data_IF_482855509730
#
_entry.id   IF_482855509730
#
_cell.length_a   1.000
_cell.length_b   1.000
_cell.length_c   1.000
_cell.angle_alpha   90.00
_cell.angle_beta   90.00
_cell.angle_gamma   90.00
#
_symmetry.space_group_name_H-M   'P 1'
#
loop_
_entity.id
_entity.type
_entity.pdbx_description
1 polymer ?
#
# COMPACT_ATOMS: atom_id res chain seq x y z
N UNK A 1 0.99 35.89 -7.25
CA UNK A 1 0.61 35.90 -5.93
C UNK A 1 -0.44 34.91 -5.49
N UNK A 2 0.46 33.86 -4.68
CA UNK A 2 -0.08 32.42 -4.66
C UNK A 2 -1.34 32.48 -3.52
N UNK A 3 -2.67 32.76 -4.15
CA UNK A 3 -3.58 32.98 -3.35
C UNK A 3 -3.75 31.80 -1.89
N UNK A 4 -3.67 30.98 -2.12
CA UNK A 4 -3.17 29.56 -0.64
C UNK A 4 -2.24 30.28 0.07
N UNK A 5 -2.08 31.11 0.87
CA UNK A 5 -1.72 31.53 1.89
C UNK A 5 -2.27 31.96 3.17
N UNK A 6 -3.42 32.02 3.12
CA UNK A 6 -4.10 32.26 3.91
C UNK A 6 -5.76 31.86 4.13
N UNK A 7 -6.51 30.70 3.33
CA UNK A 7 -7.57 29.90 3.35
C UNK A 7 -7.52 29.12 2.89
N UNK A 8 -7.56 28.06 3.53
CA UNK A 8 -7.50 26.63 2.40
C UNK A 8 -8.42 26.03 1.91
N UNK A 9 -9.37 26.54 2.25
CA UNK A 9 -10.87 25.88 1.73
C UNK A 9 -11.75 26.98 0.72
N UNK A 10 -11.33 28.31 0.93
CA UNK A 10 -12.32 29.05 -0.05
C UNK A 10 -11.65 29.19 -2.25
N UNK A 11 -12.57 28.50 -2.53
CA UNK A 11 -12.81 28.34 -3.86
C UNK A 11 -13.59 29.79 -4.85
N UNK A 12 -12.98 30.55 -4.96
CA UNK A 12 -13.56 31.70 -6.00
C UNK A 12 -14.77 31.28 -6.90
N UNK A 13 -15.98 31.33 -7.40
CA UNK A 13 -16.94 30.75 -8.55
C UNK A 13 -16.00 31.51 -9.73
N UNK A 14 -16.18 30.78 -10.59
CA UNK A 14 -15.87 30.87 -12.28
C UNK A 14 -16.85 31.55 -12.71
N UNK A 15 -17.39 33.04 -13.63
CA UNK A 15 -18.19 33.62 -13.99
C UNK A 15 -18.63 32.46 -15.32
N UNK A 16 -18.06 31.94 -15.63
CA UNK A 16 -18.54 31.37 -17.27
C UNK A 16 -19.19 29.72 -16.99
N UNK A 17 -18.88 29.12 -15.51
CA UNK A 17 -20.09 27.84 -15.13
C UNK A 17 -20.74 28.46 -14.02
N UNK A 18 -21.77 27.84 -13.97
CA UNK A 18 -22.68 28.40 -13.14
C UNK A 18 -22.27 27.03 -11.64
N UNK A 19 -22.23 27.62 -10.54
CA UNK A 19 -21.62 27.13 -9.28
C UNK A 19 -22.78 25.34 -9.77
N UNK A 20 -23.51 25.56 -9.47
CA UNK A 20 -24.72 24.33 -9.66
C UNK A 20 -24.21 22.81 -10.56
N UNK A 21 -23.60 23.05 -11.55
CA UNK A 21 -22.75 22.54 -12.40
C UNK A 21 -21.82 21.88 -12.37
N UNK A 22 -20.92 22.96 -11.71
CA UNK A 22 -18.89 22.44 -11.05
C UNK A 22 -19.35 21.62 -10.15
N UNK A 23 -20.28 22.41 -8.77
CA UNK A 23 -20.01 21.51 -7.24
C UNK A 23 -21.20 20.31 -7.41
N UNK A 24 -21.75 20.05 -9.00
CA UNK A 24 -23.28 19.41 -8.58
C UNK A 24 -22.52 17.40 -7.66
N UNK A 25 -21.36 17.43 -7.40
CA UNK A 25 -20.71 16.10 -6.90
C UNK A 25 -20.45 16.64 -5.49
N UNK A 26 -20.79 17.66 -5.15
CA UNK A 26 -20.65 17.92 -3.47
C UNK A 26 -22.03 17.73 -2.64
N UNK A 27 -21.85 17.61 -1.31
CA UNK A 27 -22.77 17.57 -0.40
C UNK A 27 -22.80 17.98 0.59
N UNK A 28 -23.79 18.79 0.97
CA UNK A 28 -23.93 20.08 2.16
C UNK A 28 -24.13 18.63 3.73
N UNK A 29 -23.42 19.20 4.22
CA UNK A 29 -22.95 18.33 5.48
C UNK A 29 -23.60 19.13 6.43
N UNK A 30 -24.59 18.85 7.56
CA UNK A 30 -25.03 19.69 8.99
C UNK A 30 -23.34 19.50 10.20
N UNK A 31 -22.99 18.56 10.17
CA UNK A 31 -21.82 18.41 11.07
C UNK A 31 -21.09 17.39 9.99
N UNK A 32 -19.69 17.46 9.88
CA UNK A 32 -18.73 16.26 9.44
C UNK A 32 -18.42 15.31 10.53
N UNK A 33 -18.72 15.65 12.03
CA UNK A 33 -19.01 14.40 12.62
C UNK A 33 -19.80 13.18 12.89
N UNK A 34 -20.76 14.17 12.69
CA UNK A 34 -22.18 13.15 13.10
C UNK A 34 -23.15 12.80 11.92
N UNK A 35 -23.13 13.57 10.28
CA UNK A 35 -24.02 13.17 9.44
C UNK A 35 -23.06 12.14 8.92
N UNK A 36 -24.36 10.82 8.30
CA UNK A 36 -24.03 9.55 7.82
C UNK A 36 -23.13 10.15 6.55
N UNK A 37 -22.11 9.67 6.44
CA UNK A 37 -21.86 8.98 4.91
C UNK A 37 -21.52 8.06 4.59
N UNK A 38 -21.76 7.61 3.48
CA UNK A 38 -21.65 6.51 3.29
C UNK A 38 -20.30 6.08 2.70
N UNK A 39 -19.68 5.03 3.29
CA UNK A 39 -17.90 5.20 2.57
C UNK A 39 -18.01 4.80 1.41
N UNK A 40 -18.73 3.73 0.72
CA UNK A 40 -18.46 2.88 -0.55
C UNK A 40 -19.25 4.19 -1.84
N UNK A 41 -20.10 5.17 -1.14
CA UNK A 41 -20.79 5.51 -2.54
C UNK A 41 -20.13 6.31 -3.33
N UNK A 42 -18.82 6.73 -3.31
CA UNK A 42 -18.16 7.38 -4.55
C UNK A 42 -16.71 6.80 -5.00
N UNK A 43 -16.76 5.41 -4.68
CA UNK A 43 -15.08 4.70 -4.83
C UNK A 43 -14.85 4.60 -6.68
N UNK A 44 -13.65 5.17 -7.02
CA UNK A 44 -13.58 4.53 -8.13
C UNK A 44 -13.68 3.40 -8.49
N UNK A 45 -13.50 2.52 -9.91
CA UNK A 45 -13.99 1.50 -9.97
C UNK A 45 -12.44 0.32 -9.62
N UNK A 46 -11.20 1.14 -9.93
CA UNK A 46 -10.09 0.71 -9.60
C UNK A 46 -9.96 -0.12 -7.95
N UNK A 47 -10.95 0.98 -6.68
CA UNK A 47 -10.56 0.12 -5.66
C UNK A 47 -11.76 -0.71 -5.22
N UNK A 48 -12.16 -1.50 -6.69
CA UNK A 48 -12.46 -2.85 -6.43
C UNK A 48 -11.56 -3.98 -6.66
N UNK A 49 -10.65 -3.86 -6.76
CA UNK A 49 -9.43 -4.61 -7.38
C UNK A 49 -8.71 -4.50 -5.89
N UNK A 50 -8.83 -3.51 -5.00
CA UNK A 50 -7.65 -3.63 -4.02
C UNK A 50 -8.10 -4.32 -2.81
N UNK A 51 -7.51 -5.02 -1.80
CA UNK A 51 -7.89 -5.90 -1.01
C UNK A 51 -8.03 -5.69 0.57
N UNK A 52 -9.21 -5.32 0.22
CA UNK A 52 -9.76 -4.91 2.21
C UNK A 52 -10.07 -6.03 2.80
N UNK A 53 -9.25 -5.55 3.87
CA UNK A 53 -9.52 -5.98 5.43
C UNK A 53 -10.97 -6.01 6.20
N UNK A 54 -11.40 -7.09 6.68
CA UNK A 54 -12.60 -6.85 7.46
C UNK A 54 -12.05 -6.34 8.84
N UNK A 55 -10.84 -7.17 9.80
CA UNK A 55 -10.35 -6.54 10.47
C UNK A 55 -9.09 -7.10 10.59
N UNK A 56 -8.06 -6.21 10.23
CA UNK A 56 -6.80 -5.98 10.47
C UNK A 56 -5.85 -6.42 11.49
N UNK A 57 -6.62 -6.06 13.00
CA UNK A 57 -5.57 -6.66 13.78
C UNK A 57 -5.97 -8.35 14.48
N UNK A 58 -6.96 -8.79 13.56
CA UNK A 58 -7.10 -10.22 13.63
C UNK A 58 -5.87 -10.69 12.93
N UNK A 59 -6.06 -10.78 11.71
CA UNK A 59 -5.66 -10.97 10.32
C UNK A 59 -4.03 -10.75 10.91
N UNK A 60 -3.67 -9.63 11.30
CA UNK A 60 -2.20 -9.30 11.94
C UNK A 60 -1.66 -10.35 12.99
N UNK A 61 -2.43 -10.68 13.76
CA UNK A 61 -1.99 -11.63 14.92
C UNK A 61 -2.38 -13.03 14.55
N UNK A 62 -3.11 -13.70 13.38
CA UNK A 62 -2.84 -14.99 13.19
C UNK A 62 -1.53 -14.88 12.45
N UNK A 63 -1.25 -14.09 11.49
CA UNK A 63 -0.07 -14.28 10.33
C UNK A 63 0.87 -14.95 11.47
N UNK A 64 0.95 -13.62 12.68
CA UNK A 64 1.94 -14.00 13.55
C UNK A 64 1.65 -15.02 14.24
N UNK A 65 0.90 -15.40 14.56
CA UNK A 65 0.81 -16.92 15.52
C UNK A 65 1.22 -17.73 14.39
N UNK A 66 0.99 -18.01 13.40
CA UNK A 66 1.43 -19.03 12.04
C UNK A 66 3.06 -18.94 12.37
N UNK A 67 3.14 -17.19 12.32
CA UNK A 67 4.93 -17.64 11.89
C UNK A 67 5.70 -18.23 13.28
N UNK A 68 4.88 -17.47 14.36
CA UNK A 68 5.87 -18.81 15.77
C UNK A 68 5.36 -20.08 15.71
N UNK A 69 4.64 -20.59 14.99
CA UNK A 69 4.44 -22.42 15.25
C UNK A 69 5.15 -22.84 14.13
N UNK A 70 5.33 -21.77 12.94
CA UNK A 70 6.55 -22.71 11.95
C UNK A 70 7.76 -22.63 12.40
N UNK A 71 8.39 -21.81 12.98
CA UNK A 71 9.60 -21.43 13.82
C UNK A 71 9.98 -23.00 15.07
N UNK A 72 8.76 -23.18 15.20
CA UNK A 72 8.55 -24.04 16.12
C UNK A 72 8.90 -26.12 15.80
N UNK A 73 8.11 -26.15 14.74
CA UNK A 73 7.83 -27.82 14.38
C UNK A 73 8.64 -28.35 12.92
N UNK A 74 9.16 -27.33 12.42
CA UNK A 74 9.95 -27.46 10.85
C UNK A 74 11.32 -27.49 10.20
N UNK A 75 11.67 -29.32 10.30
CA UNK A 75 12.93 -29.17 9.69
C UNK A 75 13.67 -28.48 8.47
N UNK A 76 12.27 -28.12 7.71
CA UNK A 76 12.60 -27.31 6.06
C UNK A 76 12.82 -26.18 6.46
N UNK A 77 13.00 -24.97 7.51
CA UNK A 77 12.52 -24.13 7.07
C UNK A 77 14.63 -23.68 7.55
N UNK A 78 15.05 -22.70 6.60
CA UNK A 78 16.34 -22.17 6.79
C UNK A 78 16.43 -21.04 8.18
N UNK A 79 17.25 -21.79 8.92
CA UNK A 79 17.53 -21.14 9.73
C UNK A 79 18.46 -19.57 9.77
N UNK A 80 18.06 -18.81 10.81
CA UNK A 80 18.93 -17.76 11.01
C UNK A 80 20.51 -17.36 10.88
N UNK A 81 21.00 -17.03 9.92
CA UNK A 81 22.66 -16.69 9.73
C UNK A 81 23.07 -18.26 9.05
N UNK A 82 22.20 -19.00 8.51
CA UNK A 82 22.41 -19.71 6.97
C UNK A 82 23.07 -19.39 6.08
N UNK A 83 23.91 -20.09 5.34
CA UNK A 83 24.59 -19.28 3.83
C UNK A 83 23.22 -20.48 3.17
N UNK A 84 22.99 -19.99 2.10
CA UNK A 84 21.70 -20.61 1.06
C UNK A 84 21.79 -20.09 -0.33
N UNK A 85 21.93 -20.56 -1.26
CA UNK A 85 21.38 -20.46 -2.39
C UNK A 85 20.14 -20.59 -3.43
N UNK A 86 19.58 -19.33 -3.26
CA UNK A 86 18.01 -19.35 -3.74
C UNK A 86 17.82 -19.57 -4.99
N UNK A 87 17.20 -20.11 -5.79
CA UNK A 87 16.68 -20.52 -7.13
C UNK A 87 15.31 -19.46 -7.53
N UNK A 88 14.89 -18.19 -7.63
CA UNK A 88 14.04 -17.67 -8.11
C UNK A 88 13.97 -17.99 -9.63
N UNK A 89 12.14 -17.78 -10.06
CA UNK A 89 11.67 -18.12 -11.26
C UNK A 89 11.47 -16.93 -11.68
N UNK A 90 11.19 -16.81 -12.64
CA UNK A 90 10.85 -15.39 -13.40
C UNK A 90 11.30 -14.18 -13.11
N UNK A 91 12.72 -13.97 -13.11
CA UNK A 91 13.21 -12.77 -12.65
C UNK A 91 13.58 -12.04 -14.14
N UNK A 92 12.95 -10.57 -14.19
CA UNK A 92 13.47 -9.92 -15.54
C UNK A 92 14.38 -9.73 -15.62
N UNK A 93 14.37 -9.82 -17.63
CA UNK A 93 16.03 -9.84 -17.73
C UNK A 93 16.48 -8.57 -17.43
N UNK A 94 15.78 -7.76 -17.26
CA UNK A 94 16.28 -5.99 -17.26
C UNK A 94 16.91 -5.97 -15.42
N UNK A 95 16.96 -7.14 -14.72
CA UNK A 95 17.25 -6.94 -13.52
C UNK A 95 18.48 -7.88 -13.08
N UNK A 96 18.84 -8.67 -14.65
CA UNK A 96 20.15 -9.80 -14.97
C UNK A 96 21.26 -9.10 -15.05
N UNK A 97 21.84 -7.88 -15.52
CA UNK A 97 22.61 -7.67 -15.63
C UNK A 97 23.92 -6.96 -14.17
N UNK A 98 22.20 -6.65 -12.78
CA UNK A 98 22.94 -5.64 -12.08
C UNK A 98 23.73 -7.00 -11.14
N UNK A 99 23.17 -8.01 -11.53
CA UNK A 99 23.08 -9.36 -10.60
C UNK A 99 24.28 -10.26 -10.83
N UNK A 100 25.13 -10.62 -12.00
CA UNK A 100 26.64 -10.99 -12.42
C UNK A 100 27.42 -10.22 -11.53
N UNK A 101 27.90 -10.62 -10.31
CA UNK A 101 29.38 -10.28 -9.96
C UNK A 101 30.18 -9.89 -10.94
N UNK A 102 30.45 -9.56 -11.30
CA UNK A 102 31.68 -9.34 -12.03
C UNK A 102 32.92 -9.07 -11.21
N UNK A 103 33.72 -10.29 -11.46
CA UNK A 103 35.03 -10.29 -10.69
C UNK A 103 35.40 -8.81 -11.07
N UNK A 104 35.55 -8.40 -9.57
CA UNK A 104 36.02 -6.94 -9.55
C UNK A 104 35.31 -5.60 -9.86
N UNK A 105 35.02 -4.76 -8.87
CA UNK A 105 34.33 -3.45 -8.79
C UNK A 105 32.46 -3.65 -8.72
N UNK A 106 32.22 -3.13 -7.84
CA UNK A 106 30.91 -2.64 -7.82
C UNK A 106 29.61 -3.53 -6.78
N UNK A 107 30.36 -3.91 -5.40
CA UNK A 107 29.38 -4.61 -4.75
C UNK A 107 27.96 -3.95 -4.06
N UNK A 108 27.29 -4.11 -5.12
CA UNK A 108 25.63 -3.69 -5.19
C UNK A 108 24.88 -4.76 -3.86
N UNK A 109 24.66 -4.36 -2.56
CA UNK A 109 23.99 -5.37 -1.61
C UNK A 109 22.72 -5.45 -1.86
N UNK A 110 22.74 -6.71 -2.02
CA UNK A 110 20.93 -7.42 -2.39
C UNK A 110 20.51 -7.90 -1.19
N UNK A 111 19.43 -7.26 -0.37
CA UNK A 111 18.52 -7.63 0.14
C UNK A 111 17.57 -8.59 -0.15
N UNK A 112 17.36 -9.57 -0.18
CA UNK A 112 16.06 -10.61 -0.04
C UNK A 112 14.91 -10.51 0.68
N UNK A 113 14.23 -9.70 0.67
CA UNK A 113 13.00 -10.55 1.87
C UNK A 113 11.66 -11.01 1.15
N UNK A 114 11.69 -12.14 2.45
CA UNK A 114 10.13 -13.16 1.55
C UNK A 114 8.89 -12.14 2.24
N UNK A 115 8.59 -12.25 1.36
CA UNK A 115 6.83 -11.92 1.00
C UNK A 115 6.01 -12.86 1.87
N UNK A 116 5.21 -12.20 3.13
CA UNK A 116 4.23 -12.70 3.82
C UNK A 116 2.82 -12.80 3.09
N UNK A 117 2.23 -13.82 3.22
CA UNK A 117 1.28 -14.70 2.28
C UNK A 117 -0.10 -14.12 1.90
N UNK A 118 -0.01 -12.28 2.29
CA UNK A 118 -0.98 -10.98 1.78
C UNK A 118 -0.60 -10.02 1.28
N UNK A 119 0.80 -9.97 1.61
CA UNK A 119 1.37 -8.63 1.06
C UNK A 119 1.67 -8.70 -0.70
N UNK A 120 1.42 -9.54 -1.65
CA UNK A 120 1.36 -9.56 -3.04
C UNK A 120 -0.29 -8.92 -3.41
N UNK A 121 -0.87 -8.88 -2.20
CA UNK A 121 -2.67 -7.83 -2.46
C UNK A 121 -2.46 -6.52 -2.00
N UNK A 122 -2.13 -5.63 -3.22
CA UNK A 122 -2.34 -4.33 -3.23
C UNK A 122 -3.70 -3.81 -1.98
N UNK A 123 -3.09 -3.13 -1.10
CA UNK A 123 -4.23 -2.60 0.46
C UNK A 123 -3.97 -0.84 0.45
N UNK A 124 -4.42 -0.33 0.65
CA UNK A 124 -4.51 0.93 1.16
C UNK A 124 -3.54 1.05 2.20
N UNK A 125 -2.57 1.66 2.47
CA UNK A 125 -2.10 2.14 3.73
C UNK A 125 -2.36 3.76 4.61
N UNK A 126 -2.87 3.61 5.43
CA UNK A 126 -2.72 4.70 6.43
C UNK A 126 -1.31 5.57 6.88
N UNK A 127 -0.59 6.41 6.40
CA UNK A 127 0.50 7.33 7.00
C UNK A 127 -0.07 7.82 8.38
N UNK A 128 0.49 6.73 8.94
CA UNK A 128 0.54 7.52 10.42
C UNK A 128 1.57 8.96 10.68
N UNK A 129 0.86 10.32 10.64
CA UNK A 129 1.62 11.54 10.76
C UNK A 129 2.01 11.54 12.39
#
# INVERSE_FOLDING_TARGET
MDITLGIPDEVAALVDVPAKERFAKYRGLKSFRTSSWDPKESLLPEYARIFVFDNFTRTQKHVLAKIAELNGVTKDCAQVGSYMRLYVKNVPLISRPNFVIYQGQYLWLFLVFFNMSQKCAFSLQHKET
#
